data_IF_940739599281
#
_entry.id   IF_940739599281
#
_cell.length_a   1.000
_cell.length_b   1.000
_cell.length_c   1.000
_cell.angle_alpha   90.00
_cell.angle_beta   90.00
_cell.angle_gamma   90.00
#
_symmetry.space_group_name_H-M   'P 1'
#
loop_
_entity.id
_entity.type
_entity.pdbx_description
1 polymer ?
#
# COMPACT_ATOMS: atom_id res chain seq x y z
N UNK A 1 4.75 3.03 11.46
CA UNK A 1 3.95 4.16 11.54
C UNK A 1 2.45 3.62 12.49
N UNK A 2 2.24 4.48 13.44
CA UNK A 2 0.68 4.11 14.17
C UNK A 2 -0.45 4.98 13.42
N UNK A 3 -1.58 4.26 13.07
CA UNK A 3 -2.76 4.63 12.78
C UNK A 3 -3.79 4.15 13.40
N UNK A 4 -4.99 5.23 14.20
CA UNK A 4 -6.24 5.14 14.96
C UNK A 4 -6.73 5.24 14.17
N UNK A 5 -7.56 4.23 14.05
CA UNK A 5 -9.64 3.95 13.53
C UNK A 5 -10.29 4.59 15.03
N UNK A 6 -11.11 5.24 14.73
CA UNK A 6 -12.32 5.27 15.55
C UNK A 6 -13.63 4.97 14.67
N UNK A 7 -14.24 4.37 15.07
CA UNK A 7 -15.16 3.74 13.68
C UNK A 7 -16.02 2.49 14.97
N UNK A 8 -17.66 2.01 13.91
CA UNK A 8 -18.07 0.71 14.38
C UNK A 8 -17.56 -0.60 14.21
N UNK A 9 -17.68 -1.58 15.10
CA UNK A 9 -16.91 -2.39 15.03
C UNK A 9 -18.91 -3.46 13.74
N UNK A 10 -17.77 -4.39 12.99
CA UNK A 10 -18.46 -5.09 11.89
C UNK A 10 -18.38 -6.53 11.95
N UNK A 11 -19.22 -7.33 12.51
CA UNK A 11 -18.88 -8.66 12.95
C UNK A 11 -19.00 -9.66 11.28
N UNK A 12 -18.60 -9.26 10.39
CA UNK A 12 -19.00 -9.99 9.12
C UNK A 12 -17.06 -9.75 9.21
N UNK A 13 -16.61 -8.40 9.69
CA UNK A 13 -14.93 -8.00 9.21
C UNK A 13 -15.27 -7.63 7.63
N UNK A 14 -16.23 -7.34 7.00
CA UNK A 14 -16.20 -6.76 5.58
C UNK A 14 -16.06 -4.93 5.72
N UNK A 15 -17.20 -4.69 6.76
CA UNK A 15 -16.31 -2.87 7.06
C UNK A 15 -15.50 -2.84 8.71
N UNK A 16 -16.29 -1.28 9.03
CA UNK A 16 -15.86 -1.39 9.99
C UNK A 16 -14.60 -1.21 10.69
N UNK A 17 -13.87 -1.17 11.75
CA UNK A 17 -12.68 -0.83 12.40
C UNK A 17 -11.66 -2.39 11.88
N UNK A 18 -12.72 -3.34 11.35
CA UNK A 18 -11.96 -4.60 10.99
C UNK A 18 -11.46 -4.62 9.53
N UNK A 19 -12.10 -3.74 8.86
CA UNK A 19 -11.71 -3.91 7.30
C UNK A 19 -10.75 -2.43 7.97
N UNK A 20 -10.97 -1.65 8.11
CA UNK A 20 -9.15 -0.80 8.76
C UNK A 20 -8.31 -1.27 9.07
N UNK A 21 -8.17 -2.26 9.80
CA UNK A 21 -7.07 -2.84 10.55
C UNK A 21 -6.16 -3.81 9.36
N UNK A 22 -6.96 -4.56 8.55
CA UNK A 22 -6.70 -5.31 7.25
C UNK A 22 -5.99 -4.35 6.94
N UNK A 23 -6.51 -2.93 6.05
CA UNK A 23 -5.98 -2.26 5.50
C UNK A 23 -4.30 -1.73 5.73
N UNK A 24 -4.59 -1.36 6.90
CA UNK A 24 -3.41 -0.93 7.59
C UNK A 24 -2.30 -1.97 7.73
N UNK A 25 -2.81 -3.01 7.71
CA UNK A 25 -1.22 -4.30 7.98
C UNK A 25 -1.46 -4.43 6.58
N UNK A 26 -1.96 -4.42 5.43
CA UNK A 26 -1.66 -4.41 4.32
C UNK A 26 -0.90 -2.84 3.62
N UNK A 27 -0.65 -2.24 4.42
CA UNK A 27 0.17 -1.16 3.81
C UNK A 27 1.35 -1.26 4.92
N UNK A 28 1.67 -1.92 5.67
CA UNK A 28 2.67 -2.17 6.92
C UNK A 28 2.52 -1.05 7.54
N UNK A 29 1.61 -0.29 8.53
CA UNK A 29 1.14 0.27 9.41
C UNK A 29 1.00 0.07 10.78
N UNK A 30 0.55 0.17 11.94
CA UNK A 30 0.49 -0.52 12.88
C UNK A 30 -0.72 -0.21 13.30
N UNK A 31 -2.22 -0.50 13.26
CA UNK A 31 -3.49 -0.19 13.71
C UNK A 31 -3.54 -0.22 15.04
N UNK A 32 -4.25 0.89 15.89
CA UNK A 32 -5.48 0.95 16.57
C UNK A 32 -6.74 1.46 16.39
N UNK A 33 -7.56 1.42 17.80
CA UNK A 33 -9.07 1.06 17.30
C UNK A 33 -9.58 1.63 18.59
N UNK A 34 -10.16 2.30 18.39
CA UNK A 34 -11.57 3.14 18.87
C UNK A 34 -13.14 2.05 18.51
N UNK A 35 -13.93 1.34 19.37
CA UNK A 35 -15.09 1.11 19.09
C UNK A 35 -16.55 2.06 19.59
N UNK A 36 -17.35 2.79 18.70
CA UNK A 36 -18.05 3.28 18.50
C UNK A 36 -19.46 3.12 18.29
N UNK A 37 -19.79 1.56 17.65
CA UNK A 37 -20.43 1.13 18.07
C UNK A 37 -20.37 -0.35 17.84
N UNK A 38 -21.56 -1.52 18.36
CA UNK A 38 -21.37 -2.77 18.30
C UNK A 38 -22.26 -2.89 16.72
N UNK A 39 -22.61 -3.92 15.90
CA UNK A 39 -23.18 -3.99 14.85
C UNK A 39 -23.45 -5.73 14.71
N UNK A 40 -24.87 -6.32 14.73
CA UNK A 40 -24.88 -7.68 14.44
C UNK A 40 -25.22 -7.33 13.19
N UNK A 41 -24.01 -7.96 12.03
CA UNK A 41 -24.47 -7.74 10.59
C UNK A 41 -23.50 -9.11 10.04
N UNK A 42 -24.24 -8.87 8.58
CA UNK A 42 -23.52 -10.10 7.90
C UNK A 42 -24.00 -9.45 5.84
N UNK A 43 -23.45 -10.09 5.33
CA UNK A 43 -23.24 -9.63 4.09
C UNK A 43 -24.78 -9.92 3.50
N UNK A 44 -25.63 -9.53 4.33
CA UNK A 44 -26.87 -9.30 3.55
C UNK A 44 -27.65 -7.91 4.37
N UNK A 45 -27.77 -7.72 5.55
CA UNK A 45 -28.13 -6.77 6.18
C UNK A 45 -27.42 -6.21 7.87
N UNK A 46 -27.28 -5.31 8.59
CA UNK A 46 -27.32 -5.02 9.96
C UNK A 46 -28.88 -5.22 10.67
N UNK A 47 -28.60 -6.16 11.51
CA UNK A 47 -30.04 -6.27 12.12
C UNK A 47 -29.85 -5.27 13.58
N UNK A 48 -28.85 -5.16 14.33
CA UNK A 48 -28.79 -4.39 15.39
C UNK A 48 -27.30 -3.80 15.34
N UNK A 49 -27.37 -2.68 16.25
CA UNK A 49 -26.79 -1.27 16.46
C UNK A 49 -26.96 -1.29 17.49
N UNK A 50 -25.66 -1.63 18.27
CA UNK A 50 -25.22 -0.93 20.11
C UNK A 50 -24.35 -0.31 20.16
N UNK A 51 -24.79 1.11 20.12
CA UNK A 51 -23.74 2.55 20.59
C UNK A 51 -23.15 1.98 21.59
N UNK A 52 -21.85 2.60 21.39
CA UNK A 52 -21.15 2.26 23.08
C UNK A 52 -21.44 3.84 23.73
N UNK A 53 -20.97 3.77 24.77
CA UNK A 53 -21.62 4.87 25.61
C UNK A 53 -20.25 6.22 25.75
N UNK A 54 -20.81 7.13 25.68
CA UNK A 54 -19.70 8.53 26.18
C UNK A 54 -18.44 8.62 26.67
N UNK A 55 -18.54 7.79 27.79
CA UNK A 55 -17.95 7.66 28.63
C UNK A 55 -16.78 6.56 28.49
N UNK A 56 -17.13 5.14 27.91
CA UNK A 56 -16.59 4.69 27.32
C UNK A 56 -15.32 4.51 26.38
N UNK A 57 -16.48 5.30 25.03
CA UNK A 57 -15.61 6.06 24.04
C UNK A 57 -14.10 6.99 24.57
N UNK A 58 -14.39 7.68 25.62
CA UNK A 58 -13.47 8.69 25.93
C UNK A 58 -12.45 7.79 26.95
N UNK A 59 -12.96 6.54 27.51
CA UNK A 59 -11.54 6.07 28.21
C UNK A 59 -11.06 5.12 27.22
N UNK A 60 -11.22 4.77 26.22
CA UNK A 60 -10.63 3.95 25.05
C UNK A 60 -9.76 5.07 24.11
N UNK A 61 -10.42 6.09 23.95
CA UNK A 61 -9.40 7.09 23.41
C UNK A 61 -8.60 7.93 24.12
N UNK A 62 -8.65 7.92 25.44
CA UNK A 62 -7.75 8.25 26.48
C UNK A 62 -6.24 7.29 26.88
N UNK A 63 -7.16 5.86 27.39
CA UNK A 63 -6.09 4.81 27.20
C UNK A 63 -4.83 4.55 25.60
N UNK A 64 -5.30 5.12 24.81
CA UNK A 64 -4.34 4.75 23.38
C UNK A 64 -3.81 6.06 23.19
N UNK A 65 -4.03 7.12 23.40
CA UNK A 65 -3.55 8.11 23.50
C UNK A 65 -2.42 9.09 24.53
N UNK A 66 -2.41 8.56 25.81
CA UNK A 66 -1.90 8.56 26.52
C UNK A 66 -0.81 7.25 26.55
N UNK A 67 -0.76 6.62 25.72
CA UNK A 67 0.50 5.37 25.93
C UNK A 67 1.38 5.84 24.39
N UNK A 68 0.46 6.14 23.65
CA UNK A 68 1.05 5.87 21.75
C UNK A 68 1.17 6.89 21.14
N UNK A 69 2.29 7.43 20.77
CA UNK A 69 2.21 8.41 19.75
C UNK A 69 1.50 7.82 18.46
N UNK A 70 0.44 8.64 17.82
CA UNK A 70 -0.23 8.36 16.95
C UNK A 70 0.18 9.44 15.61
N UNK A 71 0.32 8.55 14.55
CA UNK A 71 0.63 9.44 13.11
C UNK A 71 0.09 10.19 12.74
N UNK A 72 -1.62 9.02 12.48
CA UNK A 72 -2.52 9.63 11.81
C UNK A 72 -3.90 8.56 12.61
N UNK A 73 -4.94 9.47 12.22
CA UNK A 73 -6.35 9.32 12.76
C UNK A 73 -7.13 9.30 12.29
N UNK A 74 -7.90 7.77 12.01
CA UNK A 74 -8.98 7.88 10.68
C UNK A 74 -10.36 7.88 11.53
N UNK A 75 -11.23 8.55 11.30
CA UNK A 75 -12.68 8.53 11.53
C UNK A 75 -13.63 7.98 10.82
N UNK A 76 -14.26 6.46 11.13
CA UNK A 76 -15.68 6.09 10.59
C UNK A 76 -17.08 6.61 10.80
N UNK A 77 -17.83 5.46 11.33
CA UNK A 77 -19.16 5.30 11.81
C UNK A 77 -19.11 5.77 13.18
N UNK A 78 -20.01 6.87 13.38
CA UNK A 78 -19.98 7.90 14.87
C UNK A 78 -21.41 7.92 14.73
N UNK A 79 -22.23 7.04 15.23
CA UNK A 79 -23.53 7.19 14.98
C UNK A 79 -24.93 8.10 15.52
N UNK A 80 -24.15 8.63 16.01
CA UNK A 80 -25.22 9.54 17.20
C UNK A 80 -24.69 10.91 17.69
N UNK A 81 -25.04 12.05 18.43
CA UNK A 81 -24.50 13.20 19.01
C UNK A 81 -24.04 12.86 19.66
N UNK A 82 -24.07 12.15 20.91
CA UNK A 82 -23.42 11.85 21.79
C UNK A 82 -22.43 11.32 21.92
N UNK A 83 -22.07 10.45 21.01
CA UNK A 83 -20.75 10.06 20.13
C UNK A 83 -19.62 11.00 19.28
N UNK A 84 -20.60 11.80 18.84
CA UNK A 84 -19.57 13.11 17.83
C UNK A 84 -19.05 13.85 18.98
N UNK A 85 -19.60 14.11 19.77
CA UNK A 85 -19.34 15.17 21.27
C UNK A 85 -18.15 14.17 21.65
N UNK A 86 -18.04 13.07 22.44
CA UNK A 86 -17.15 12.67 23.04
C UNK A 86 -15.73 12.14 22.50
N UNK A 87 -15.98 12.14 21.03
CA UNK A 87 -14.81 12.01 19.88
C UNK A 87 -14.03 13.18 19.97
N UNK A 88 -14.74 14.31 19.31
CA UNK A 88 -14.82 15.64 19.36
C UNK A 88 -14.08 16.54 20.48
N UNK A 89 -14.39 15.84 21.78
CA UNK A 89 -13.73 16.61 22.81
C UNK A 89 -12.13 16.02 23.27
N UNK A 90 -11.84 15.43 22.63
CA UNK A 90 -10.59 14.98 22.74
C UNK A 90 -9.86 15.01 21.27
N UNK A 91 -10.62 14.55 20.36
CA UNK A 91 -9.44 14.96 18.67
C UNK A 91 -9.40 15.72 18.47
N UNK A 92 -9.74 16.95 19.10
CA UNK A 92 -9.75 18.42 18.60
C UNK A 92 -8.24 18.66 19.18
N UNK A 93 -7.63 18.27 20.24
CA UNK A 93 -6.57 18.29 20.46
C UNK A 93 -5.17 17.94 19.90
N UNK A 94 -5.89 16.75 18.82
CA UNK A 94 -4.36 16.11 18.35
C UNK A 94 -3.89 17.24 17.02
N UNK A 95 -3.04 16.73 16.65
CA UNK A 95 -2.19 17.59 16.13
C UNK A 95 -1.71 16.77 14.43
N UNK A 96 -1.96 15.56 14.84
CA UNK A 96 -1.27 14.54 13.45
C UNK A 96 -2.71 15.07 12.37
N UNK A 97 -2.92 14.24 11.11
CA UNK A 97 -3.37 14.38 10.03
C UNK A 97 -4.96 13.48 10.71
N UNK A 98 -5.72 13.91 10.17
CA UNK A 98 -7.13 13.02 10.19
C UNK A 98 -8.01 12.89 9.52
N UNK A 99 -8.47 11.55 8.60
CA UNK A 99 -8.63 11.14 7.84
C UNK A 99 -10.38 10.89 8.01
N UNK A 100 -11.36 11.30 7.31
CA UNK A 100 -12.89 11.54 7.69
C UNK A 100 -13.69 10.61 6.80
N UNK A 101 -14.22 9.24 7.12
CA UNK A 101 -14.98 8.93 6.17
C UNK A 101 -16.49 9.13 6.78
N UNK A 102 -17.29 9.75 6.10
CA UNK A 102 -18.20 10.35 6.85
C UNK A 102 -19.64 9.53 6.44
N UNK A 103 -19.52 8.01 6.82
CA UNK A 103 -20.50 7.07 6.96
C UNK A 103 -21.81 7.29 7.28
N UNK A 104 -22.83 7.70 6.46
CA UNK A 104 -24.40 7.91 6.87
C UNK A 104 -24.80 6.90 6.58
N UNK A 105 -24.78 6.57 5.55
CA UNK A 105 -25.48 4.69 5.58
C UNK A 105 -24.67 3.11 4.81
N UNK A 106 -24.92 2.62 5.38
CA UNK A 106 -24.42 1.13 4.76
C UNK A 106 -24.36 0.65 3.39
N UNK A 107 -24.28 -0.15 2.69
CA UNK A 107 -24.18 -0.38 1.49
C UNK A 107 -25.55 -1.28 1.54
N UNK A 108 -25.96 -1.84 2.33
CA UNK A 108 -27.55 -2.10 2.68
C UNK A 108 -28.68 -1.45 3.24
N UNK A 109 -27.93 -0.57 2.98
CA UNK A 109 -29.08 1.21 3.00
C UNK A 109 -29.49 1.57 4.31
N UNK A 110 -28.70 0.31 5.61
CA UNK A 110 -28.97 1.10 7.05
C UNK A 110 -28.67 2.18 7.17
N UNK A 111 -29.20 3.00 8.14
CA UNK A 111 -28.76 4.09 8.87
C UNK A 111 -27.83 4.46 9.82
N UNK A 112 -26.77 4.66 9.54
CA UNK A 112 -24.99 4.57 10.27
C UNK A 112 -24.57 5.74 10.94
N UNK A 113 -25.53 7.20 10.43
CA UNK A 113 -25.65 8.22 11.27
C UNK A 113 -26.62 8.99 11.21
N UNK A 114 -27.63 9.17 12.50
CA UNK A 114 -29.13 9.31 12.82
C UNK A 114 -28.60 11.21 12.57
N UNK A 115 -30.50 11.17 11.31
CA UNK A 115 -30.14 12.53 11.03
C UNK A 115 -30.29 13.54 12.12
N UNK A 116 -30.76 13.28 12.84
CA UNK A 116 -30.99 14.39 14.18
C UNK A 116 -28.85 14.99 14.51
N UNK A 117 -28.05 13.77 14.03
CA UNK A 117 -26.68 14.15 14.32
C UNK A 117 -25.99 14.68 13.35
N UNK A 118 -26.71 14.95 12.11
CA UNK A 118 -26.12 15.47 10.83
C UNK A 118 -25.58 16.86 11.32
N UNK A 119 -26.25 17.76 12.15
CA UNK A 119 -25.87 18.90 12.49
C UNK A 119 -24.57 19.10 13.38
N UNK A 120 -24.52 18.49 14.49
CA UNK A 120 -23.08 17.88 15.08
C UNK A 120 -22.10 17.55 14.37
N UNK A 121 -22.30 16.92 13.70
CA UNK A 121 -21.23 16.18 12.55
C UNK A 121 -20.78 17.24 11.74
N UNK A 122 -20.97 17.72 10.44
CA UNK A 122 -21.12 19.00 10.23
C UNK A 122 -20.14 20.37 11.10
N UNK A 123 -20.98 20.87 12.22
CA UNK A 123 -20.04 21.02 13.35
C UNK A 123 -18.76 20.84 13.55
N UNK A 124 -18.64 19.86 13.97
CA UNK A 124 -17.86 18.96 15.04
C UNK A 124 -16.63 18.32 14.52
N UNK A 125 -16.88 17.27 13.10
CA UNK A 125 -16.47 16.47 12.63
C UNK A 125 -15.29 16.60 11.17
N UNK A 126 -16.40 17.97 10.71
CA UNK A 126 -15.88 18.12 9.02
C UNK A 126 -14.44 19.35 9.45
N UNK A 127 -14.87 19.87 10.35
CA UNK A 127 -13.28 20.85 11.02
C UNK A 127 -12.35 20.44 11.39
N UNK A 128 -12.22 19.44 11.53
CA UNK A 128 -11.17 18.48 11.92
C UNK A 128 -10.23 17.46 11.06
N UNK A 129 -11.47 17.77 9.63
CA UNK A 129 -10.80 16.64 8.47
C UNK A 129 -9.51 17.54 7.85
N UNK A 130 -8.32 16.75 7.66
CA UNK A 130 -7.47 17.33 7.25
C UNK A 130 -7.54 16.61 5.53
N UNK A 131 -8.53 15.43 5.09
CA UNK A 131 -9.02 15.09 4.47
C UNK A 131 -10.70 14.10 4.53
N UNK A 132 -11.75 14.66 3.80
CA UNK A 132 -13.00 14.04 4.24
C UNK A 132 -12.96 13.32 2.72
N UNK A 133 -13.74 12.59 3.01
CA UNK A 133 -13.70 10.81 1.44
C UNK A 133 -15.32 10.52 1.55
N UNK A 134 -16.38 11.64 1.42
CA UNK A 134 -17.80 11.17 1.31
C UNK A 134 -17.74 10.50 -0.28
N UNK A 135 -19.00 9.75 -0.61
CA UNK A 135 -19.40 9.32 -1.49
C UNK A 135 -20.38 10.60 -2.35
N UNK A 136 -21.04 10.27 -3.21
CA UNK A 136 -22.21 11.74 -4.16
C UNK A 136 -23.16 11.48 -3.14
N UNK A 137 -23.76 10.47 -2.89
CA UNK A 137 -25.06 10.58 -1.96
C UNK A 137 -24.82 11.67 -0.58
N UNK A 138 -23.33 10.96 0.01
CA UNK A 138 -22.95 11.78 1.54
C UNK A 138 -22.66 13.14 1.28
N UNK A 139 -22.21 13.68 0.21
CA UNK A 139 -21.49 14.88 -0.17
C UNK A 139 -22.95 15.93 -0.68
N UNK A 140 -23.58 15.28 -1.23
CA UNK A 140 -25.30 16.04 -1.20
C UNK A 140 -25.73 16.44 0.35
N UNK A 141 -25.81 15.45 0.95
CA UNK A 141 -26.33 15.53 2.61
C UNK A 141 -25.48 16.64 3.02
N UNK A 142 -24.10 16.44 2.68
CA UNK A 142 -23.56 16.88 3.60
C UNK A 142 -23.49 18.33 3.57
N UNK A 143 -23.36 18.67 2.26
CA UNK A 143 -23.82 20.23 1.31
C UNK A 143 -24.60 20.81 0.94
N UNK A 144 -25.50 19.67 0.64
CA UNK A 144 -26.82 20.56 -0.07
C UNK A 144 -26.83 20.58 -1.02
N UNK A 145 -25.68 20.90 -1.84
CA UNK A 145 -25.27 20.32 -3.35
C UNK A 145 -25.55 19.62 -4.11
N UNK A 146 -25.96 18.91 -5.21
CA UNK A 146 -26.56 17.63 -6.38
C UNK A 146 -25.06 18.00 -7.43
N UNK A 147 -24.33 19.74 -7.65
CA UNK A 147 -23.18 19.30 -8.08
C UNK A 147 -21.97 18.87 -7.76
N UNK A 148 -20.76 18.13 -7.69
CA UNK A 148 -19.91 17.38 -7.41
C UNK A 148 -19.00 18.77 -6.49
N UNK A 149 -18.85 19.75 -7.72
CA UNK A 149 -17.59 21.24 -7.05
C UNK A 149 -18.25 21.85 -6.30
N UNK A 150 -19.74 22.08 -6.26
CA UNK A 150 -20.74 22.97 -5.26
C UNK A 150 -20.37 22.15 -3.69
N UNK A 151 -20.52 21.06 -3.88
CA UNK A 151 -20.77 20.09 -2.82
C UNK A 151 -19.05 19.62 -2.08
N UNK A 152 -18.06 19.63 -2.93
CA UNK A 152 -16.97 19.58 -2.19
C UNK A 152 -16.83 21.10 -1.80
N UNK A 153 -16.62 22.44 -2.42
CA UNK A 153 -16.62 24.06 -1.98
C UNK A 153 -17.17 23.87 -0.72
N UNK A 154 -18.58 23.28 -0.53
CA UNK A 154 -19.18 23.81 0.84
C UNK A 154 -18.83 22.83 1.79
N UNK A 155 -18.30 21.53 1.64
CA UNK A 155 -17.53 20.84 2.69
C UNK A 155 -16.15 21.57 3.27
N UNK A 156 -15.81 21.78 2.20
CA UNK A 156 -13.95 22.74 2.63
C UNK A 156 -14.50 24.35 3.45
N UNK A 157 -15.72 24.94 2.96
CA UNK A 157 -16.07 25.51 3.88
C UNK A 157 -16.71 25.63 5.11
N UNK A 158 -17.18 24.32 5.33
CA UNK A 158 -17.36 23.66 6.41
C UNK A 158 -16.11 23.66 7.43
N UNK A 159 -14.73 23.55 7.07
CA UNK A 159 -13.54 23.28 7.47
C UNK A 159 -12.67 22.32 7.19
N UNK A 160 -12.76 21.26 6.39
CA UNK A 160 -12.28 20.20 6.06
C UNK A 160 -11.27 20.67 4.99
N UNK A 161 -9.91 20.77 5.01
CA UNK A 161 -9.08 21.20 4.16
C UNK A 161 -8.86 20.16 2.97
N UNK A 162 -9.22 19.40 2.53
CA UNK A 162 -9.36 18.59 1.35
C UNK A 162 -10.50 17.78 1.42
N UNK A 163 -10.97 17.69 0.27
CA UNK A 163 -12.33 16.55 0.55
C UNK A 163 -12.25 15.64 -1.09
N UNK A 164 -12.36 14.33 -0.77
CA UNK A 164 -12.67 13.45 -2.31
C UNK A 164 -13.95 12.72 -2.17
N UNK A 165 -14.26 13.40 -3.11
CA UNK A 165 -15.92 12.75 -3.85
C UNK A 165 -15.68 11.80 -4.52
N UNK A 166 -15.74 10.32 -3.65
CA UNK A 166 -15.67 9.08 -4.89
C UNK A 166 -16.90 8.76 -5.13
N UNK A 167 -16.67 8.26 -6.48
CA UNK A 167 -17.34 8.09 -7.33
C UNK A 167 -18.34 8.90 -7.87
N UNK A 168 -17.45 10.51 -8.12
CA UNK A 168 -18.31 11.64 -8.26
C UNK A 168 -18.57 12.06 -10.00
N UNK A 169 -18.67 10.54 -10.43
CA UNK A 169 -18.89 9.96 -11.79
C UNK A 169 -18.62 8.85 -12.37
N UNK A 170 -19.67 8.09 -13.12
CA UNK A 170 -19.58 6.97 -13.89
C UNK A 170 -19.72 6.37 -15.16
N UNK A 171 -19.22 5.54 -15.27
CA UNK A 171 -19.86 5.21 -16.61
C UNK A 171 -19.83 3.69 -16.66
N UNK A 172 -19.81 2.80 -17.72
CA UNK A 172 -19.91 1.34 -17.44
C UNK A 172 -18.56 0.92 -17.46
N UNK A 173 -17.80 1.52 -17.55
CA UNK A 173 -15.81 1.27 -17.86
C UNK A 173 -15.24 1.93 -17.02
N UNK A 174 -15.78 3.02 -16.34
CA UNK A 174 -14.88 3.84 -15.58
C UNK A 174 -15.62 4.60 -14.47
N UNK A 175 -15.02 4.71 -13.54
CA UNK A 175 -15.38 5.73 -12.00
C UNK A 175 -14.08 6.58 -11.72
N UNK A 176 -14.65 7.65 -11.42
CA UNK A 176 -13.98 9.09 -11.55
C UNK A 176 -14.26 9.46 -10.01
N UNK A 177 -13.18 9.61 -9.08
CA UNK A 177 -13.04 10.46 -7.86
C UNK A 177 -13.02 11.97 -8.19
N UNK A 178 -13.81 12.88 -7.67
CA UNK A 178 -13.24 14.41 -7.67
C UNK A 178 -12.46 14.30 -6.57
N UNK A 179 -11.37 15.54 -6.42
CA UNK A 179 -10.14 15.79 -5.47
C UNK A 179 -10.49 17.29 -5.47
N UNK A 180 -10.74 17.52 -4.02
CA UNK A 180 -10.14 19.43 -4.19
C UNK A 180 -9.50 19.38 -3.00
N UNK A 181 -8.24 19.71 -3.42
CA UNK A 181 -7.11 19.67 -2.41
C UNK A 181 -6.60 21.27 -2.66
N UNK A 182 -6.44 21.75 -1.39
CA UNK A 182 -6.49 23.54 -1.01
C UNK A 182 -7.87 23.74 -1.81
N UNK A 183 -7.38 24.94 -3.12
CA UNK A 183 -7.61 25.78 -4.20
C UNK A 183 -7.41 24.73 -5.41
N UNK A 184 -7.03 23.89 -5.59
CA UNK A 184 -6.75 23.37 -6.94
C UNK A 184 -7.65 21.79 -6.96
N UNK A 185 -8.36 21.72 -7.99
CA UNK A 185 -8.68 20.47 -7.85
C UNK A 185 -8.50 19.29 -9.09
N UNK A 186 -8.58 18.62 -9.53
CA UNK A 186 -8.39 17.53 -10.29
C UNK A 186 -9.55 15.60 -10.10
N UNK A 187 -9.52 15.18 -11.31
CA UNK A 187 -10.01 13.74 -11.30
C UNK A 187 -8.63 12.86 -11.23
N UNK A 188 -9.34 11.71 -10.09
CA UNK A 188 -8.78 10.36 -10.75
C UNK A 188 -9.64 9.49 -11.25
N UNK A 189 -9.21 8.86 -12.50
CA UNK A 189 -9.52 7.91 -13.55
C UNK A 189 -9.17 6.89 -12.52
N UNK A 190 -10.35 5.97 -12.70
CA UNK A 190 -10.08 4.41 -12.36
C UNK A 190 -11.14 3.28 -13.24
N UNK A 191 -11.18 1.83 -13.86
CA UNK A 191 -11.86 1.41 -14.02
C UNK A 191 -12.91 0.69 -13.05
N UNK A 192 -14.01 0.78 -13.85
CA UNK A 192 -15.55 0.41 -12.80
C UNK A 192 -15.67 -1.48 -12.85
N UNK A 193 -15.80 -2.09 -11.74
CA UNK A 193 -15.90 -2.96 -11.91
C UNK A 193 -17.27 -3.15 -11.55
N UNK A 194 -17.86 -3.75 -11.63
CA UNK A 194 -19.46 -4.04 -12.00
C UNK A 194 -20.48 -5.47 -10.41
N UNK A 195 -18.84 -4.87 -9.53
CA UNK A 195 -19.85 -6.03 -8.32
C UNK A 195 -19.72 -5.53 -7.04
N UNK A 196 -21.36 -5.60 -6.59
CA UNK A 196 -21.77 -4.60 -5.05
C UNK A 196 -20.85 -5.56 -4.57
N UNK A 197 -19.88 -4.94 -3.06
CA UNK A 197 -18.76 -5.40 -2.52
C UNK A 197 -19.53 -4.38 -1.23
N UNK A 198 -19.18 -4.67 -0.10
CA UNK A 198 -19.26 -4.23 1.31
C UNK A 198 -17.47 -3.68 1.54
N UNK A 199 -17.40 -2.73 2.51
CA UNK A 199 -16.70 -2.41 2.77
C UNK A 199 -15.42 -1.67 1.77
N UNK A 200 -15.53 -1.32 0.47
CA UNK A 200 -14.31 -0.31 -0.19
C UNK A 200 -14.69 0.84 -0.10
N UNK A 201 -15.58 2.14 0.62
CA UNK A 201 -15.53 3.09 1.67
C UNK A 201 -14.40 2.83 2.63
N UNK A 202 -14.54 1.77 3.34
CA UNK A 202 -13.60 1.99 4.62
C UNK A 202 -11.87 1.23 4.00
N UNK A 203 -12.17 0.48 3.38
CA UNK A 203 -10.77 0.37 2.79
C UNK A 203 -10.09 1.52 1.91
N UNK A 204 -10.93 2.30 0.95
CA UNK A 204 -10.57 4.12 0.91
C UNK A 204 -9.72 4.86 1.56
N UNK A 205 -10.53 5.21 2.61
CA UNK A 205 -10.06 6.02 3.46
C UNK A 205 -9.13 5.49 4.14
N UNK A 206 -8.92 4.00 5.10
CA UNK A 206 -8.16 3.91 5.84
C UNK A 206 -6.62 3.43 5.01
N UNK A 207 -6.68 3.07 3.20
CA UNK A 207 -5.63 3.31 2.61
C UNK A 207 -5.04 4.94 2.45
N UNK A 208 -6.04 6.04 2.45
CA UNK A 208 -5.49 7.57 2.45
C UNK A 208 -4.30 7.33 3.49
N UNK A 209 -5.84 6.60 4.79
CA UNK A 209 -4.66 7.21 6.33
C UNK A 209 -3.37 6.48 6.71
N UNK A 210 -2.91 5.02 6.07
CA UNK A 210 -2.19 4.36 5.75
C UNK A 210 -1.10 5.47 5.18
N UNK A 211 -1.22 5.74 3.84
CA UNK A 211 -0.05 6.34 2.94
C UNK A 211 -0.04 7.99 3.47
N UNK A 212 -1.03 8.74 4.01
CA UNK A 212 -0.44 9.64 5.10
C UNK A 212 0.66 9.42 6.24
N UNK A 213 0.05 8.08 6.76
CA UNK A 213 1.06 7.89 8.32
C UNK A 213 2.24 7.41 7.37
N UNK A 214 2.83 6.88 5.92
CA UNK A 214 3.75 6.82 5.57
C UNK A 214 4.21 8.50 4.63
N UNK A 215 3.86 9.00 4.94
CA UNK A 215 4.20 10.74 4.62
C UNK A 215 4.16 10.89 2.58
N UNK A 216 3.25 10.22 2.44
CA UNK A 216 2.74 10.19 1.12
C UNK A 216 2.27 11.65 0.84
N UNK A 217 2.32 12.06 -0.11
CA UNK A 217 1.36 13.34 -0.57
C UNK A 217 -0.05 13.37 -0.53
N UNK A 218 -1.02 13.96 -0.50
CA UNK A 218 -2.52 13.72 -0.79
C UNK A 218 -3.02 13.23 -2.26
N UNK A 219 -2.37 13.77 -3.13
CA UNK A 219 -2.01 13.17 -4.18
C UNK A 219 -2.06 11.73 -4.52
N UNK A 220 -1.11 11.10 -4.26
CA UNK A 220 -0.59 9.94 -4.09
C UNK A 220 -1.10 8.99 -3.01
N UNK A 221 -1.82 9.45 -2.30
CA UNK A 221 -2.51 8.86 -0.92
C UNK A 221 -3.95 8.84 -1.76
N UNK A 222 -4.50 9.38 -2.68
CA UNK A 222 -5.88 8.97 -2.91
C UNK A 222 -5.70 8.44 -4.21
N UNK A 223 -4.18 8.34 -5.23
CA UNK A 223 -3.97 7.53 -6.16
C UNK A 223 -4.06 6.21 -5.39
N UNK A 224 -3.15 6.28 -4.18
CA UNK A 224 -3.14 4.63 -4.23
C UNK A 224 -4.16 3.75 -3.73
N UNK A 225 -5.02 4.55 -3.12
CA UNK A 225 -6.12 4.15 -2.48
C UNK A 225 -6.93 3.84 -3.37
N UNK A 226 -7.09 4.60 -4.35
CA UNK A 226 -8.06 4.42 -5.82
C UNK A 226 -7.58 2.95 -6.57
N UNK A 227 -6.11 2.54 -6.46
CA UNK A 227 -5.49 1.27 -7.10
C UNK A 227 -5.96 0.60 -5.96
N UNK A 228 -5.91 0.35 -4.73
CA UNK A 228 -6.12 -0.41 -3.68
C UNK A 228 -7.29 -1.15 -3.68
N UNK A 229 -8.33 -0.23 -3.62
CA UNK A 229 -9.96 -0.30 -3.63
C UNK A 229 -9.75 -1.04 -4.93
N UNK A 230 -9.85 -0.72 -5.75
CA UNK A 230 -9.62 -1.92 -7.49
C UNK A 230 -9.12 -2.85 -7.35
N UNK A 231 -8.19 -3.06 -6.92
CA UNK A 231 -8.08 -4.50 -6.64
C UNK A 231 -8.48 -5.05 -5.31
N UNK A 232 -9.12 -4.21 -4.21
CA UNK A 232 -9.73 -5.47 -3.18
C UNK A 232 -11.15 -5.49 -3.68
N UNK A 233 -11.88 -4.97 -4.86
CA UNK A 233 -13.20 -5.20 -5.45
C UNK A 233 -13.08 -6.52 -6.64
N UNK A 234 -11.74 -6.23 -7.37
CA UNK A 234 -11.63 -7.36 -8.06
C UNK A 234 -11.15 -8.84 -7.35
N UNK A 235 -10.46 -8.41 -5.90
CA UNK A 235 -10.30 -9.84 -4.97
C UNK A 235 -11.51 -10.18 -4.58
N UNK A 236 -12.85 -9.25 -4.56
CA UNK A 236 -14.00 -9.83 -3.65
C UNK A 236 -14.08 -11.05 -3.22
N UNK A 237 -14.45 -11.50 -2.07
CA UNK A 237 -14.98 -12.69 -2.04
C UNK A 237 -15.99 -13.06 -1.76
N UNK A 238 -17.15 -13.76 -2.16
CA UNK A 238 -18.58 -14.32 -1.64
C UNK A 238 -18.27 -15.03 -0.56
N UNK A 239 -18.37 -15.31 0.23
CA UNK A 239 -18.02 -15.49 1.88
C UNK A 239 -19.29 -15.79 2.43
N UNK A 240 -20.28 -15.42 2.12
CA UNK A 240 -21.85 -15.83 2.21
C UNK A 240 -22.91 -15.53 1.68
N UNK A 241 -23.86 -15.43 1.51
CA UNK A 241 -25.09 -15.74 1.38
C UNK A 241 -26.05 -13.79 0.28
N UNK A 242 -24.92 -13.04 0.52
CA UNK A 242 -25.10 -11.09 0.23
C UNK A 242 -24.00 -10.96 -0.87
N UNK A 243 -24.05 -9.59 -0.07
CA UNK A 243 -23.10 -8.85 -1.12
C UNK A 243 -21.82 -9.72 -1.27
N UNK A 244 -20.44 -9.30 -1.34
CA UNK A 244 -19.23 -9.62 -1.75
C UNK A 244 -18.66 -9.30 -0.59
N UNK A 245 -17.70 -8.93 -0.28
CA UNK A 245 -16.79 -8.26 0.51
C UNK A 245 -15.50 -7.61 0.01
N UNK A 246 -15.03 -6.81 0.24
CA UNK A 246 -13.68 -6.26 -0.58
C UNK A 246 -12.76 -6.38 0.04
N UNK A 247 -12.14 -7.32 -0.25
CA UNK A 247 -10.49 -7.93 0.03
C UNK A 247 -9.66 -8.08 -0.45
N UNK A 248 -7.93 -7.87 -0.37
CA UNK A 248 -7.08 -7.25 -0.89
C UNK A 248 -6.28 -8.31 0.02
N UNK A 249 -5.92 -9.66 -0.25
CA UNK A 249 -4.88 -10.25 0.50
C UNK A 249 -3.11 -10.50 -0.07
N UNK A 250 -2.53 -9.91 0.78
CA UNK A 250 -0.98 -9.25 0.51
C UNK A 250 -0.56 -10.88 0.80
N UNK A 251 -0.18 -11.44 -0.22
CA UNK A 251 0.65 -13.06 -0.81
C UNK A 251 1.71 -12.57 0.66
N UNK A 252 1.97 -13.94 1.28
CA UNK A 252 3.14 -14.35 1.59
C UNK A 252 4.67 -13.91 1.19
N UNK A 253 4.70 -14.02 0.04
CA UNK A 253 5.93 -13.51 -0.63
C UNK A 253 5.65 -11.68 -0.76
N UNK A 254 4.89 -11.35 -0.73
CA UNK A 254 4.96 -9.42 -1.03
C UNK A 254 5.06 -8.99 0.50
N UNK A 255 4.46 -9.59 1.67
CA UNK A 255 5.14 -9.79 2.78
C UNK A 255 6.59 -9.73 3.29
N UNK A 256 7.18 -11.10 2.21
CA UNK A 256 8.96 -11.38 2.75
C UNK A 256 9.31 -10.15 1.74
N UNK A 257 9.02 -9.52 0.73
CA UNK A 257 9.94 -8.99 -0.07
C UNK A 257 9.75 -7.56 0.41
N UNK A 258 8.68 -7.15 0.82
CA UNK A 258 8.38 -6.03 1.09
C UNK A 258 9.33 -5.56 2.65
N UNK A 259 9.01 -6.65 3.85
CA UNK A 259 9.95 -6.50 4.77
C UNK A 259 11.57 -6.40 4.53
N UNK A 260 12.01 -7.24 3.47
CA UNK A 260 13.15 -7.98 3.38
C UNK A 260 13.94 -6.11 2.31
N UNK A 261 12.91 -5.03 1.42
CA UNK A 261 13.09 -4.19 0.91
C UNK A 261 13.43 -3.37 2.20
N UNK A 262 12.69 -3.03 3.32
CA UNK A 262 12.84 -2.37 4.49
C UNK A 262 14.32 -2.39 5.22
N UNK A 263 14.40 -4.00 5.67
CA UNK A 263 15.81 -3.85 5.86
C UNK A 263 17.03 -3.76 5.32
N UNK A 264 16.85 -3.75 3.49
CA UNK A 264 17.92 -3.03 2.95
C UNK A 264 18.16 -2.02 2.54
N UNK A 265 17.02 -1.37 2.82
CA UNK A 265 16.70 0.21 2.80
C UNK A 265 17.33 1.26 4.51
N UNK A 266 17.38 0.29 5.79
CA UNK A 266 17.83 -0.01 6.53
C UNK A 266 19.50 0.16 6.48
N UNK A 267 20.54 -0.49 5.95
CA UNK A 267 21.49 -1.03 6.15
C UNK A 267 22.16 0.75 5.74
N UNK A 268 22.77 0.87 6.66
CA UNK A 268 23.93 2.21 6.74
C UNK A 268 24.78 2.47 5.27
N UNK A 269 24.83 3.63 5.26
CA UNK A 269 25.54 4.34 3.63
C UNK A 269 24.74 2.83 2.29
N UNK A 270 23.53 3.05 2.51
CA UNK A 270 22.86 1.90 1.39
C UNK A 270 22.44 2.48 0.37
N UNK A 271 22.81 3.97 0.07
CA UNK A 271 22.36 4.68 -1.49
C UNK A 271 24.05 4.51 -1.99
N UNK A 272 25.00 4.49 -1.61
CA UNK A 272 25.88 3.66 -2.38
C UNK A 272 26.13 2.62 -3.06
N UNK A 273 24.91 1.57 -2.41
CA UNK A 273 25.10 0.54 -3.51
C UNK A 273 24.05 0.77 -4.48
N UNK A 274 23.28 1.51 -4.15
CA UNK A 274 22.53 1.79 -5.70
C UNK A 274 23.15 2.24 -6.66
N UNK A 275 23.13 1.41 -8.25
CA UNK A 275 23.75 1.90 -9.12
C UNK A 275 22.91 2.56 -10.23
N UNK A 276 23.26 3.50 -11.12
CA UNK A 276 23.01 4.12 -11.63
C UNK A 276 21.85 3.81 -12.67
N UNK A 277 21.60 2.84 -13.21
CA UNK A 277 20.39 2.53 -13.44
C UNK A 277 19.30 1.47 -12.37
N UNK A 278 19.59 1.93 -11.32
CA UNK A 278 18.73 2.07 -10.14
C UNK A 278 18.77 0.21 -9.62
N UNK A 279 18.23 0.06 -8.37
CA UNK A 279 18.08 -1.28 -7.83
C UNK A 279 16.84 -1.98 -8.32
N UNK A 280 16.41 -2.90 -8.43
CA UNK A 280 14.87 -3.65 -8.11
C UNK A 280 15.64 -5.19 -7.71
N UNK A 281 14.59 -5.69 -6.22
CA UNK A 281 14.51 -6.67 -5.44
C UNK A 281 13.26 -7.72 -6.30
N UNK A 282 13.78 -8.69 -6.30
CA UNK A 282 12.65 -9.68 -6.37
C UNK A 282 12.85 -11.64 -5.85
N UNK A 283 11.51 -11.61 -5.96
CA UNK A 283 11.22 -12.93 -5.13
C UNK A 283 10.34 -13.68 -6.04
N UNK A 284 10.64 -14.77 -6.55
CA UNK A 284 9.93 -15.72 -7.19
C UNK A 284 8.77 -17.05 -7.11
N UNK A 285 7.89 -17.03 -7.45
CA UNK A 285 7.61 -18.85 -7.05
C UNK A 285 8.40 -19.72 -6.88
N UNK A 286 8.16 -20.61 -6.96
CA UNK A 286 9.08 -22.06 -7.12
C UNK A 286 8.80 -22.18 -8.43
N UNK A 287 9.92 -22.68 -9.30
CA UNK A 287 10.40 -23.10 -10.36
C UNK A 287 9.61 -21.59 -11.14
N UNK A 288 9.48 -20.87 -11.29
CA UNK A 288 9.62 -19.71 -12.01
C UNK A 288 9.76 -19.98 -13.95
N UNK A 289 8.70 -20.24 -14.51
CA UNK A 289 9.48 -20.40 -15.57
C UNK A 289 8.78 -19.05 -16.94
N UNK A 290 8.53 -17.61 -16.85
CA UNK A 290 8.39 -16.18 -17.13
C UNK A 290 8.23 -15.25 -16.04
N UNK A 291 8.18 -14.37 -16.86
CA UNK A 291 8.83 -13.34 -15.60
C UNK A 291 7.19 -13.05 -14.66
N UNK A 292 6.53 -13.47 -15.31
CA UNK A 292 5.16 -12.91 -14.31
C UNK A 292 4.75 -14.29 -13.04
N UNK A 293 5.67 -14.99 -13.30
CA UNK A 293 6.05 -16.04 -11.89
C UNK A 293 6.74 -15.24 -11.00
N UNK A 294 7.57 -13.81 -11.17
CA UNK A 294 8.57 -13.31 -10.14
C UNK A 294 7.78 -11.79 -9.65
N UNK A 295 7.81 -11.62 -8.34
CA UNK A 295 7.50 -10.33 -7.72
C UNK A 295 8.98 -9.51 -7.34
N UNK A 296 8.26 -7.99 -7.93
CA UNK A 296 9.50 -7.22 -8.11
C UNK A 296 8.50 -5.72 -8.00
N UNK A 297 9.31 -4.85 -8.23
CA UNK A 297 9.02 -3.50 -7.89
C UNK A 297 8.74 -2.71 -9.26
N UNK A 298 7.83 -2.39 -9.45
CA UNK A 298 7.64 -2.38 -10.62
C UNK A 298 8.20 -0.63 -11.47
N UNK A 299 8.89 -0.05 -10.30
CA UNK A 299 9.35 1.44 -10.56
C UNK A 299 11.07 0.54 -10.30
N UNK A 300 11.41 0.98 -9.29
CA UNK A 300 13.15 0.88 -8.89
C UNK A 300 12.72 0.90 -7.30
N UNK A 301 14.38 0.91 -6.60
CA UNK A 301 14.81 1.00 -5.32
C UNK A 301 15.82 2.37 -6.10
N UNK A 302 15.46 3.26 -5.49
CA UNK A 302 16.17 4.85 -5.89
C UNK A 302 17.05 5.53 -5.27
N UNK A 303 17.87 6.01 -5.30
CA UNK A 303 18.76 6.88 -4.42
C UNK A 303 18.01 8.12 -3.99
N UNK A 304 17.70 8.74 -2.87
CA UNK A 304 17.05 9.92 -2.71
C UNK A 304 18.38 10.68 -1.42
N UNK A 305 19.36 11.03 -2.09
CA UNK A 305 20.09 11.73 -1.19
C UNK A 305 20.67 10.91 -0.47
N UNK A 306 21.11 10.50 0.73
CA UNK A 306 22.15 9.08 1.34
C UNK A 306 20.64 8.35 1.82
N UNK A 307 19.67 8.67 1.83
CA UNK A 307 18.71 7.36 1.58
C UNK A 307 18.25 6.40 0.23
N UNK A 308 17.34 5.37 0.88
CA UNK A 308 16.73 4.47 -0.65
C UNK A 308 15.40 4.83 -0.42
N UNK A 309 14.21 5.52 -1.27
CA UNK A 309 13.38 4.49 -1.68
C UNK A 309 12.84 4.02 -2.66
N UNK A 310 11.75 3.32 -2.40
CA UNK A 310 10.94 2.67 -3.44
C UNK A 310 10.11 3.13 -3.93
N UNK A 311 10.35 3.24 -5.42
CA UNK A 311 9.63 4.13 -6.35
C UNK A 311 8.94 2.94 -7.28
N UNK A 312 7.09 2.75 -6.74
CA UNK A 312 6.73 1.55 -7.52
C UNK A 312 5.96 0.67 -6.34
N UNK A 313 5.41 -0.21 -6.61
CA UNK A 313 4.65 -1.12 -6.18
C UNK A 313 5.20 -2.36 -6.29
N UNK A 314 4.95 -3.40 -5.47
CA UNK A 314 5.26 -5.00 -5.42
C UNK A 314 4.23 -5.84 -6.21
N UNK A 315 4.47 -6.01 -7.80
CA UNK A 315 3.69 -6.08 -8.71
C UNK A 315 4.51 -7.45 -9.74
N UNK A 316 3.66 -8.55 -9.77
CA UNK A 316 4.69 -9.68 -10.42
C UNK A 316 4.68 -9.23 -11.85
N UNK A 317 5.57 -9.68 -12.28
CA UNK A 317 6.18 -8.95 -13.54
C UNK A 317 6.96 -7.43 -13.44
N UNK A 318 7.27 -7.07 -12.39
CA UNK A 318 7.79 -5.66 -11.98
C UNK A 318 9.04 -5.50 -11.90
N UNK A 319 9.97 -6.30 -12.43
CA UNK A 319 11.12 -6.29 -13.01
C UNK A 319 11.47 -7.19 -14.12
N UNK A 320 12.23 -7.10 -15.12
CA UNK A 320 13.00 -7.85 -16.38
C UNK A 320 14.07 -8.35 -15.93
N UNK A 321 15.20 -7.46 -15.77
CA UNK A 321 16.50 -8.04 -15.71
C UNK A 321 16.30 -8.27 -14.66
N UNK A 322 16.38 -8.45 -13.68
CA UNK A 322 16.17 -9.21 -12.24
C UNK A 322 15.85 -10.33 -12.14
N UNK A 323 14.41 -10.34 -12.97
CA UNK A 323 13.33 -11.16 -12.58
C UNK A 323 14.50 -12.64 -13.58
N UNK A 324 14.93 -12.12 -14.84
CA UNK A 324 15.21 -12.96 -15.79
C UNK A 324 16.86 -13.84 -15.50
N UNK A 325 17.44 -13.27 -14.47
CA UNK A 325 18.63 -14.08 -14.03
C UNK A 325 18.24 -14.87 -12.90
N UNK A 326 17.35 -14.29 -11.80
CA UNK A 326 16.36 -15.73 -10.95
C UNK A 326 15.77 -16.49 -12.04
N UNK A 327 14.92 -16.08 -12.64
CA UNK A 327 14.47 -17.42 -13.70
C UNK A 327 15.61 -18.12 -14.29
N UNK A 328 16.91 -17.91 -15.06
CA UNK A 328 17.93 -18.71 -15.35
C UNK A 328 18.67 -19.39 -14.76
N UNK A 329 18.89 -18.88 -13.40
CA UNK A 329 19.49 -19.58 -11.89
C UNK A 329 18.71 -20.64 -11.79
N UNK A 330 17.45 -20.03 -11.55
CA UNK A 330 16.28 -21.68 -10.97
C UNK A 330 16.10 -22.24 -11.48
N UNK A 331 16.63 -22.83 -13.15
CA UNK A 331 16.58 -23.61 -13.89
C UNK A 331 17.61 -25.07 -13.39
N UNK A 332 18.70 -24.39 -12.91
CA UNK A 332 19.76 -25.58 -11.86
C UNK A 332 19.45 -25.59 -11.26
N UNK A 333 19.53 -24.44 -10.01
CA UNK A 333 19.02 -24.06 -8.68
C UNK A 333 17.97 -23.64 -8.13
N UNK A 334 16.68 -24.92 -8.15
CA UNK A 334 15.33 -24.26 -8.14
C UNK A 334 15.37 -23.41 -6.51
N UNK A 335 15.84 -23.79 -5.57
CA UNK A 335 15.65 -23.75 -4.16
C UNK A 335 16.22 -21.75 -4.28
N UNK A 336 17.12 -21.11 -5.95
CA UNK A 336 17.59 -19.36 -5.28
C UNK A 336 16.02 -18.59 -6.12
N UNK A 337 15.21 -18.19 -5.56
CA UNK A 337 13.87 -17.58 -5.42
C UNK A 337 14.19 -15.99 -5.51
N UNK A 338 15.32 -16.10 -4.70
CA UNK A 338 15.59 -14.14 -4.71
C UNK A 338 16.91 -13.46 -5.70
N UNK A 339 16.32 -12.18 -5.82
CA UNK A 339 17.83 -11.78 -6.13
C UNK A 339 17.93 -10.00 -6.50
N UNK A 340 18.85 -9.34 -5.94
CA UNK A 340 19.46 -8.21 -5.94
C UNK A 340 19.95 -7.45 -6.87
N UNK A 341 20.24 -6.77 -7.83
CA UNK A 341 21.47 -6.22 -8.44
C UNK A 341 21.89 -4.72 -7.73
N UNK A 342 22.98 -4.58 -7.33
CA UNK A 342 23.53 -3.55 -6.98
C UNK A 342 25.10 -3.06 -7.80
N UNK A 343 25.49 -1.74 -7.12
CA UNK A 343 26.22 -1.44 -7.93
C UNK A 343 27.77 -2.13 -7.79
N UNK A 344 28.47 -2.13 -9.15
CA UNK A 344 29.78 -2.85 -8.90
C UNK A 344 31.07 -2.04 -8.32
N UNK A 345 31.07 -2.73 -7.13
CA UNK A 345 32.90 -2.41 -6.57
C UNK A 345 33.57 -3.89 -6.36
N UNK A 346 34.50 -3.52 -6.50
CA UNK A 346 35.57 -4.78 -6.68
C UNK A 346 35.84 -4.88 -5.35
N UNK A 347 35.56 -3.81 -4.20
CA UNK A 347 35.79 -4.44 -2.81
C UNK A 347 34.65 -5.38 -2.25
N UNK A 348 33.27 -5.00 -2.73
CA UNK A 348 32.40 -6.07 -2.71
C UNK A 348 32.73 -7.09 -2.78
N UNK A 349 33.15 -7.61 -4.21
CA UNK A 349 33.74 -9.07 -4.41
C UNK A 349 35.09 -9.96 -3.84
N UNK A 350 35.84 -8.55 -3.41
CA UNK A 350 36.84 -9.36 -2.44
C UNK A 350 36.30 -9.60 -1.42
N UNK A 351 35.59 -8.91 -0.81
CA UNK A 351 34.97 -9.42 0.71
C UNK A 351 34.27 -10.34 0.91
N UNK A 352 33.18 -10.53 -0.47
CA UNK A 352 32.53 -11.96 -0.71
C UNK A 352 33.33 -13.13 -0.74
N UNK A 353 34.11 -12.78 -1.96
CA UNK A 353 35.38 -14.19 -1.64
C UNK A 353 36.35 -14.61 -0.25
N UNK A 354 36.21 -13.78 0.70
CA UNK A 354 36.79 -13.43 2.31
C UNK A 354 35.73 -14.57 2.88
N UNK A 355 34.15 -14.16 2.79
CA UNK A 355 33.58 -14.97 3.14
C UNK A 355 32.85 -16.08 2.42
N UNK A 356 34.13 -17.06 1.48
CA UNK A 356 33.59 -18.25 0.93
C UNK A 356 32.44 -18.00 0.13
N UNK A 357 31.64 -16.63 -0.48
CA UNK A 357 30.67 -16.85 -1.01
C UNK A 357 31.09 -17.00 -2.37
N UNK A 358 30.34 -18.01 -3.18
CA UNK A 358 30.31 -18.99 -4.43
C UNK A 358 30.45 -16.99 -5.46
N UNK A 359 31.53 -16.53 -6.55
CA UNK A 359 31.00 -15.49 -7.13
C UNK A 359 31.49 -16.25 -8.45
N UNK A 360 30.86 -15.69 -9.43
CA UNK A 360 30.82 -15.94 -10.90
C UNK A 360 30.58 -14.34 -11.49
N UNK A 361 31.13 -14.45 -12.65
CA UNK A 361 31.21 -13.48 -13.82
C UNK A 361 31.13 -14.14 -15.06
N UNK A 362 30.69 -13.27 -15.82
CA UNK A 362 30.54 -13.37 -17.64
C UNK A 362 31.47 -12.22 -18.13
N UNK A 363 31.42 -12.33 -19.18
CA UNK A 363 32.30 -11.40 -19.94
C UNK A 363 31.43 -10.46 -21.11
N UNK A 364 30.77 -9.68 -20.91
CA UNK A 364 29.76 -9.18 -22.21
C UNK A 364 30.62 -8.81 -23.64
N UNK A 365 31.65 -8.86 -23.29
CA UNK A 365 32.58 -8.84 -25.07
C UNK A 365 32.20 -9.77 -25.83
N UNK A 366 31.90 -11.34 -24.74
CA UNK A 366 31.88 -12.15 -25.64
C UNK A 366 30.31 -12.70 -26.06
N UNK A 367 29.38 -11.95 -25.94
CA UNK A 367 27.97 -12.06 -26.23
C UNK A 367 28.03 -12.02 -27.75
N UNK A 368 27.06 -12.47 -28.28
CA UNK A 368 27.06 -12.66 -30.21
C UNK A 368 26.35 -11.70 -30.01
N UNK A 369 26.17 -10.95 -31.42
CA UNK A 369 25.25 -9.96 -32.22
C UNK A 369 24.09 -10.19 -32.01
N UNK A 370 23.72 -11.44 -32.49
CA UNK A 370 22.28 -11.99 -32.83
C UNK A 370 21.53 -11.73 -31.13
N UNK A 371 22.40 -11.77 -29.80
CA UNK A 371 21.85 -11.78 -28.37
C UNK A 371 21.80 -10.37 -28.01
N UNK A 372 22.68 -9.03 -28.57
CA UNK A 372 22.87 -8.16 -28.16
C UNK A 372 21.48 -7.23 -28.57
N UNK A 373 21.09 -8.13 -29.73
CA UNK A 373 19.34 -6.72 -30.56
C UNK A 373 18.52 -7.85 -29.87
N UNK A 374 18.45 -8.68 -29.40
CA UNK A 374 16.97 -9.10 -28.57
C UNK A 374 16.97 -8.54 -26.88
N UNK A 375 16.04 -7.35 -26.20
CA UNK A 375 15.64 -7.21 -25.05
C UNK A 375 16.12 -8.47 -24.25
N UNK A 376 16.53 -8.12 -22.89
CA UNK A 376 16.85 -8.72 -21.77
C UNK A 376 17.83 -10.42 -21.83
N UNK A 377 18.48 -10.83 -23.52
CA UNK A 377 18.57 -11.70 -23.47
C UNK A 377 19.99 -11.80 -22.98
N UNK A 378 20.82 -10.85 -23.16
CA UNK A 378 21.90 -10.59 -22.78
C UNK A 378 22.31 -11.08 -21.30
N UNK A 379 21.21 -11.07 -20.36
CA UNK A 379 21.27 -11.40 -18.87
C UNK A 379 21.44 -12.89 -18.80
N UNK A 380 19.82 -13.54 -19.87
CA UNK A 380 20.07 -15.06 -19.96
C UNK A 380 21.36 -15.88 -20.76
N UNK A 381 21.87 -15.06 -21.46
CA UNK A 381 22.89 -16.04 -22.43
C UNK A 381 24.30 -15.54 -20.94
N UNK A 382 24.24 -14.68 -20.42
CA UNK A 382 25.44 -14.39 -19.91
C UNK A 382 25.37 -15.44 -18.40
N UNK A 383 24.26 -15.27 -17.74
CA UNK A 383 24.12 -15.84 -16.63
C UNK A 383 24.16 -17.23 -16.89
N UNK A 384 23.11 -18.05 -17.81
CA UNK A 384 23.20 -19.50 -18.60
C UNK A 384 24.88 -20.10 -18.62
N UNK A 385 25.59 -19.00 -19.30
CA UNK A 385 27.31 -19.53 -19.67
C UNK A 385 28.04 -19.47 -18.59
N UNK A 386 28.32 -18.62 -17.15
CA UNK A 386 28.77 -18.88 -15.93
C UNK A 386 28.00 -19.49 -15.02
N UNK A 387 27.33 -20.53 -15.05
CA UNK A 387 26.61 -21.55 -13.79
C UNK A 387 27.48 -22.44 -13.94
N UNK A 388 28.71 -22.74 -13.25
CA UNK A 388 28.71 -24.07 -12.50
C UNK A 388 27.99 -25.07 -11.96
N UNK A 389 28.48 -26.19 -10.99
CA UNK A 389 28.30 -27.05 -10.28
C UNK A 389 27.78 -26.61 -9.07
N UNK A 390 28.20 -25.62 -8.54
CA UNK A 390 27.90 -25.11 -7.28
C UNK A 390 27.02 -23.73 -7.00
N UNK A 391 26.31 -23.47 -6.58
CA UNK A 391 25.12 -22.38 -6.62
C UNK A 391 25.71 -21.35 -6.45
N UNK A 392 25.24 -19.83 -6.85
CA UNK A 392 25.83 -18.92 -7.09
C UNK A 392 25.24 -17.87 -5.70
N UNK A 393 26.23 -17.33 -4.95
CA UNK A 393 25.89 -16.10 -4.39
C UNK A 393 25.90 -15.10 -4.86
N UNK A 394 26.85 -14.99 -6.02
CA UNK A 394 26.95 -13.47 -7.07
C UNK A 394 27.27 -13.97 -8.11
N UNK A 395 26.71 -13.20 -8.78
CA UNK A 395 26.93 -12.92 -10.42
C UNK A 395 27.16 -11.45 -10.75
N UNK A 396 28.27 -11.35 -11.43
CA UNK A 396 28.96 -10.07 -11.68
C UNK A 396 29.14 -10.15 -13.02
N UNK A 397 29.58 -8.58 -13.73
CA UNK A 397 29.85 -8.09 -15.21
C UNK A 397 30.31 -7.06 -14.78
N UNK A 398 31.46 -7.29 -15.80
CA UNK A 398 31.96 -5.39 -15.76
C UNK A 398 31.85 -4.38 -16.83
N UNK A 399 30.50 -4.71 -17.33
CA UNK A 399 30.14 -3.78 -18.87
C UNK A 399 30.46 -4.14 -19.79
N UNK A 400 29.71 -3.09 -20.77
CA UNK A 400 30.01 -3.07 -22.52
C UNK A 400 29.91 -1.49 -22.24
N UNK A 401 30.24 -1.13 -24.05
CA UNK A 401 29.84 0.23 -24.27
C UNK A 401 28.19 0.60 -23.97
N UNK A 402 27.91 1.35 -23.42
CA UNK A 402 26.59 1.95 -22.95
C UNK A 402 26.02 1.06 -21.92
N UNK A 403 26.41 0.33 -21.69
CA UNK A 403 26.31 -0.99 -20.42
C UNK A 403 26.96 -0.58 -19.36
N UNK A 404 26.64 -0.49 -17.89
CA UNK A 404 26.76 -0.39 -16.12
C UNK A 404 27.63 -1.14 -16.03
N UNK A 405 28.72 -1.66 -15.21
CA UNK A 405 28.91 -2.97 -14.50
C UNK A 405 27.91 -3.08 -13.40
N UNK A 406 27.48 -4.29 -13.08
CA UNK A 406 26.38 -4.82 -12.15
C UNK A 406 26.79 -5.98 -11.01
N UNK A 407 26.29 -5.87 -10.04
CA UNK A 407 26.44 -7.26 -9.17
C UNK A 407 25.19 -7.43 -8.99
N UNK A 408 24.94 -8.94 -9.04
CA UNK A 408 23.52 -9.51 -8.99
C UNK A 408 23.91 -10.76 -7.47
N UNK A 409 23.08 -10.30 -6.37
CA UNK A 409 23.43 -10.79 -5.12
C UNK A 409 22.12 -11.78 -5.43
N UNK A 410 22.21 -13.40 -4.94
CA UNK A 410 21.19 -14.12 -4.87
C UNK A 410 21.00 -14.98 -3.21
N UNK A 411 19.70 -15.56 -3.69
CA UNK A 411 19.44 -16.23 -2.40
C UNK A 411 18.20 -17.22 -2.26
N UNK A 412 18.02 -17.85 -1.67
CA UNK A 412 16.40 -18.53 -1.21
C UNK A 412 15.46 -17.83 -0.82
N UNK A 413 15.64 -16.90 -0.28
CA UNK A 413 14.83 -15.71 0.09
C UNK A 413 15.39 -14.38 0.11
N UNK A 414 14.37 -13.37 -0.12
CA UNK A 414 15.19 -11.98 0.39
C UNK A 414 15.74 -11.67 1.61
N UNK A 415 15.31 -12.22 2.71
CA UNK A 415 15.72 -11.91 3.96
C UNK A 415 17.43 -12.45 3.74
N UNK A 416 17.67 -13.68 2.81
CA UNK A 416 19.28 -14.47 3.30
C UNK A 416 19.99 -13.06 2.01
N UNK A 417 19.20 -12.39 1.21
CA UNK A 417 20.20 -11.82 0.09
C UNK A 417 20.46 -10.41 0.82
N UNK A 418 19.42 -9.73 1.89
CA UNK A 418 19.38 -9.03 2.76
C UNK A 418 20.74 -9.30 3.68
N UNK A 419 21.16 -10.85 4.07
CA UNK A 419 21.97 -10.58 5.21
C UNK A 419 23.27 -10.83 4.45
N UNK A 420 23.19 -11.52 3.44
CA UNK A 420 24.53 -11.54 2.52
C UNK A 420 25.11 -9.83 1.97
N UNK A 421 23.78 -9.04 1.71
CA UNK A 421 24.45 -7.74 1.30
C UNK A 421 25.72 -6.78 2.66
N UNK A 422 24.66 -6.93 3.75
CA UNK A 422 25.20 -6.86 5.43
C UNK A 422 26.98 -7.19 5.38
N UNK A 423 26.97 -8.35 4.64
CA UNK A 423 28.39 -9.09 5.39
C UNK A 423 29.28 -8.66 4.63
N UNK A 424 29.40 -8.59 2.92
CA UNK A 424 29.93 -7.69 2.18
C UNK A 424 30.34 -6.14 1.83
N UNK A 425 29.10 -5.13 2.42
CA UNK A 425 29.20 -4.10 2.19
C UNK A 425 30.28 -3.13 3.62
#
# INVERSE_FOLDING_TARGET
>A
MNVLSIGGSDTSSGAGIQSDIKTFENHGVYGFTVITAITSQNTKKISKILPISSKIIKSQLESILTDFKIDVIKIGMLYDSSIIKAVNSIIKKQTCPIVVDPIIKSTTKTILLKKSAIKDYKKMIIPLATIITPNREESKILSGYSSVMDAARKIQQLGAKNVIITGSNESKKMIEDFVLESKNNYILKGEKINIINHGSGCNYSASIASSLALKRSIHDAAQYAKEYVFQSIKNSRNLGKGINIAYKKISQMQNELSDSITDFQNIKNVSNLIPECQTNFVFSKIRPKKIENVLGISGRLVRAGNNVIQAGDLVFGGSRHVATAVIEVSKKFPEIRSAINIKYDPKILTKAKKRKMSVLSYDRKKESKNSKLKENSSISWGVSNCLKLEMPDIIYHKGDLGKEPMIIVFGTTPAEVVRKIKQIQ
#
